data_IF_914311554564
#
_entry.id   IF_914311554564
#
_cell.length_a   1.000
_cell.length_b   1.000
_cell.length_c   1.000
_cell.angle_alpha   90.00
_cell.angle_beta   90.00
_cell.angle_gamma   90.00
#
_symmetry.space_group_name_H-M   'P 1'
#
loop_
_entity.id
_entity.type
_entity.pdbx_description
1 polymer ?
#
# COMPACT_ATOMS: atom_id res chain seq x y z
N UNK A 1 -14.44 -9.02 6.79
CA UNK A 1 -15.03 -7.66 5.97
C UNK A 1 -15.89 -7.60 5.44
N UNK A 2 -16.91 -6.24 5.68
CA UNK A 2 -17.96 -6.23 5.31
C UNK A 2 -18.17 -5.01 4.42
N UNK A 3 -18.93 -5.21 3.26
CA UNK A 3 -18.84 -4.86 1.78
C UNK A 3 -20.46 -4.25 1.98
N UNK A 4 -20.18 -3.03 2.13
CA UNK A 4 -22.16 -2.68 1.86
C UNK A 4 -21.85 -1.72 0.69
N UNK A 5 -22.50 -2.60 -0.53
CA UNK A 5 -22.77 -1.73 -1.82
C UNK A 5 -24.00 -0.71 -1.71
N UNK A 6 -24.98 -0.53 -0.98
CA UNK A 6 -25.82 0.35 -1.35
C UNK A 6 -25.08 1.95 -0.36
N UNK A 7 -24.49 1.65 0.53
CA UNK A 7 -23.71 2.89 1.10
C UNK A 7 -22.07 2.92 0.78
N UNK A 8 -21.75 2.63 -0.32
CA UNK A 8 -20.90 2.39 -0.71
C UNK A 8 -19.11 2.13 0.51
N UNK A 9 -19.49 1.58 1.47
CA UNK A 9 -18.56 0.81 2.16
C UNK A 9 -18.13 -0.11 2.31
N UNK A 10 -16.71 -0.21 2.83
CA UNK A 10 -16.01 -1.52 2.69
C UNK A 10 -15.16 -1.39 4.92
N UNK A 11 -15.43 -2.13 5.37
CA UNK A 11 -15.15 -2.00 6.24
C UNK A 11 -14.06 -3.68 6.43
N UNK A 12 -13.04 -2.98 7.48
CA UNK A 12 -12.90 -4.55 7.98
C UNK A 12 -13.13 -4.55 9.47
N UNK A 13 -13.71 -6.15 9.81
CA UNK A 13 -14.72 -5.97 11.19
C UNK A 13 -13.47 -6.21 12.35
N UNK A 14 -12.67 -5.02 12.69
CA UNK A 14 -12.07 -4.95 14.09
C UNK A 14 -12.29 -3.30 14.52
N UNK A 15 -12.00 -3.20 15.37
CA UNK A 15 -12.33 -2.24 16.31
C UNK A 15 -11.03 -1.30 16.18
N UNK A 16 -10.77 -0.42 16.43
CA UNK A 16 -9.99 0.96 16.17
C UNK A 16 -8.78 0.64 16.76
N UNK A 17 -8.73 0.46 18.48
CA UNK A 17 -7.52 0.16 19.10
C UNK A 17 -6.95 -1.08 18.41
N UNK A 18 -7.67 -2.69 18.09
CA UNK A 18 -6.76 -3.51 17.40
C UNK A 18 -6.30 -3.16 16.20
N UNK A 19 -6.53 -2.18 15.50
CA UNK A 19 -6.42 -1.61 13.89
C UNK A 19 -4.61 -1.16 14.49
N UNK A 20 -4.58 -0.25 15.70
CA UNK A 20 -3.91 0.32 16.15
C UNK A 20 -2.29 -0.29 16.74
N UNK A 21 -3.13 -1.04 17.36
CA UNK A 21 -2.10 -2.43 17.97
C UNK A 21 -1.10 -2.77 16.53
N UNK A 22 -2.40 -3.45 15.85
CA UNK A 22 -1.17 -4.07 14.61
C UNK A 22 -0.64 -3.22 13.71
N UNK A 23 -1.06 -2.08 13.84
CA UNK A 23 0.01 -0.86 12.78
C UNK A 23 1.29 -1.12 13.80
N UNK A 24 1.09 -0.46 15.16
CA UNK A 24 2.31 -0.38 15.90
C UNK A 24 3.06 -1.44 16.24
N UNK A 25 2.31 -3.01 16.05
CA UNK A 25 3.11 -4.41 16.11
C UNK A 25 4.05 -4.33 15.18
N UNK A 26 3.48 -4.13 13.60
CA UNK A 26 4.13 -3.74 12.34
C UNK A 26 5.60 -2.87 11.95
N UNK A 27 5.43 -1.40 12.69
CA UNK A 27 5.99 -0.12 13.03
C UNK A 27 7.16 -1.10 13.81
N UNK A 28 6.93 -1.42 14.98
CA UNK A 28 7.91 -2.56 15.55
C UNK A 28 9.06 -3.46 14.56
N UNK A 29 9.02 -3.60 13.72
CA UNK A 29 9.35 -4.92 12.74
C UNK A 29 10.42 -3.56 12.11
N UNK A 30 10.90 -2.59 12.42
CA UNK A 30 12.14 -1.96 11.56
C UNK A 30 11.69 -1.72 10.06
N UNK A 31 13.00 -2.23 9.56
CA UNK A 31 13.13 -2.16 7.96
C UNK A 31 12.63 -3.38 7.72
N UNK A 32 12.07 -4.43 8.33
CA UNK A 32 11.01 -5.66 8.03
C UNK A 32 9.42 -5.00 8.04
N UNK A 33 9.32 -3.57 7.99
CA UNK A 33 8.10 -3.37 8.58
C UNK A 33 7.56 -3.35 7.02
N UNK A 34 6.01 -4.09 6.70
CA UNK A 34 5.30 -3.68 5.59
C UNK A 34 5.84 -4.48 3.67
N UNK A 35 7.16 -5.12 4.02
CA UNK A 35 7.07 -5.87 3.27
C UNK A 35 7.11 -7.20 3.12
N UNK A 36 6.86 -7.48 2.01
CA UNK A 36 6.29 -9.23 1.79
C UNK A 36 7.42 -10.04 2.36
N UNK A 37 6.59 -10.90 3.09
CA UNK A 37 7.06 -12.33 3.74
C UNK A 37 7.36 -13.64 3.26
N UNK A 38 8.34 -14.10 2.09
CA UNK A 38 8.05 -14.76 1.01
C UNK A 38 7.86 -15.02 0.43
N UNK A 39 8.16 -14.05 -0.55
CA UNK A 39 6.98 -13.49 -1.98
C UNK A 39 8.71 -13.49 -2.70
N UNK A 40 8.52 -15.06 -3.68
CA UNK A 40 9.48 -15.26 -4.78
C UNK A 40 9.03 -14.38 -5.92
N UNK A 41 9.06 -13.45 -6.13
CA UNK A 41 8.58 -12.57 -7.84
C UNK A 41 10.25 -11.85 -8.38
N UNK A 42 9.89 -12.15 -9.30
CA UNK A 42 11.36 -11.34 -10.68
C UNK A 42 10.22 -10.01 -10.69
N UNK A 43 11.06 -8.77 -10.10
CA UNK A 43 10.28 -7.90 -10.58
C UNK A 43 11.45 -7.02 -11.88
N UNK A 44 10.97 -6.64 -12.97
CA UNK A 44 11.91 -6.30 -14.17
C UNK A 44 11.86 -4.69 -14.31
N UNK A 45 13.21 -4.27 -14.64
CA UNK A 45 13.88 -2.70 -14.72
C UNK A 45 12.24 -2.37 -15.05
N UNK A 46 11.33 -1.99 -16.32
CA UNK A 46 10.32 -1.39 -16.45
C UNK A 46 8.95 -1.82 -15.33
N UNK A 47 8.73 -2.74 -14.21
CA UNK A 47 7.84 -2.79 -13.41
C UNK A 47 8.58 -1.76 -12.07
N UNK A 48 9.89 -1.98 -12.17
CA UNK A 48 10.49 -1.15 -10.71
C UNK A 48 10.15 0.88 -11.37
N UNK A 49 10.56 0.61 -12.43
CA UNK A 49 10.10 2.63 -13.27
C UNK A 49 8.78 3.01 -13.34
N UNK A 50 8.27 1.87 -13.10
CA UNK A 50 7.10 2.23 -12.91
C UNK A 50 6.23 2.24 -12.07
N UNK A 51 5.95 1.85 -10.88
CA UNK A 51 6.31 1.24 -9.43
C UNK A 51 6.42 2.88 -8.96
N UNK A 52 7.91 3.19 -8.96
CA UNK A 52 8.06 4.92 -8.60
C UNK A 52 7.25 5.96 -9.29
N UNK A 53 6.89 5.42 -10.40
CA UNK A 53 6.18 7.19 -10.90
C UNK A 53 4.44 6.71 -10.85
N UNK A 54 3.97 5.91 -10.69
CA UNK A 54 2.54 5.65 -10.85
C UNK A 54 1.98 6.22 -9.39
N UNK A 55 0.96 7.33 -9.62
CA UNK A 55 0.23 7.46 -8.73
C UNK A 55 -1.04 6.97 -7.92
N UNK A 56 -1.73 6.78 -7.03
CA UNK A 56 -2.66 6.64 -6.58
C UNK A 56 -3.69 5.98 -7.51
N UNK A 57 -4.19 5.18 -7.78
CA UNK A 57 -5.77 4.85 -8.55
C UNK A 57 -6.43 5.14 -8.47
N UNK A 58 -6.96 5.72 -7.00
CA UNK A 58 -7.72 6.53 -6.93
C UNK A 58 -7.81 7.93 -7.75
N UNK A 59 -6.67 8.13 -8.53
CA UNK A 59 -6.44 9.66 -9.07
C UNK A 59 -5.88 9.13 -10.51
N UNK A 60 -6.10 7.80 -10.84
CA UNK A 60 -6.28 7.17 -12.92
C UNK A 60 -4.85 6.73 -12.41
N UNK A 61 -4.29 6.19 -11.42
CA UNK A 61 -3.14 5.32 -11.90
C UNK A 61 -1.70 6.17 -13.02
N UNK A 62 -1.51 7.67 -13.03
CA UNK A 62 -1.24 8.08 -13.98
C UNK A 62 0.57 7.94 -13.54
N UNK A 63 1.29 8.42 -14.12
CA UNK A 63 2.43 8.51 -14.19
C UNK A 63 2.97 9.69 -13.94
N UNK A 64 3.57 10.01 -13.21
CA UNK A 64 3.94 11.97 -12.52
C UNK A 64 5.82 11.64 -12.55
N UNK A 65 5.62 12.64 -13.06
CA UNK A 65 7.33 12.74 -13.77
C UNK A 65 7.85 13.50 -12.93
N UNK A 66 7.63 14.17 -12.20
CA UNK A 66 7.73 15.54 -10.86
C UNK A 66 8.85 14.45 -10.13
N UNK A 67 8.47 13.30 -9.48
CA UNK A 67 8.47 12.34 -8.78
C UNK A 67 10.53 11.95 -8.83
N UNK A 68 10.53 12.39 -10.18
CA UNK A 68 11.83 12.11 -10.52
C UNK A 68 13.03 13.13 -9.83
N UNK A 69 12.25 14.36 -10.17
CA UNK A 69 12.89 15.46 -9.33
C UNK A 69 12.92 15.87 -7.70
N UNK A 70 12.11 15.17 -7.18
CA UNK A 70 12.64 15.10 -5.47
C UNK A 70 13.73 13.92 -5.60
N UNK A 71 15.45 14.74 -5.66
CA UNK A 71 16.02 13.90 -4.62
C UNK A 71 16.70 15.27 -4.17
#
# INVERSE_FOLDING_TARGET
INIDIPNRKINVALSDEELAHRRAAMEERGENAWQPVGRERQVSLALQAYAALTTSAAKGAVRDLEQLKRR
#
